data_IF_789182058669
#
_entry.id   IF_789182058669
#
_cell.length_a   1.000
_cell.length_b   1.000
_cell.length_c   1.000
_cell.angle_alpha   90.00
_cell.angle_beta   90.00
_cell.angle_gamma   90.00
#
_symmetry.space_group_name_H-M   'P 1'
#
loop_
_entity.id
_entity.type
_entity.pdbx_description
1 polymer ?
#
# COMPACT_ATOMS: atom_id res chain seq x y z
N UNK A 1 -14.97 -19.31 -21.69
CA UNK A 1 -14.54 -20.58 -22.90
C UNK A 1 -13.84 -21.56 -21.52
N UNK A 2 -14.56 -22.95 -21.53
CA UNK A 2 -14.17 -23.93 -21.23
C UNK A 2 -13.24 -24.74 -21.95
N UNK A 3 -11.50 -24.61 -21.84
CA UNK A 3 -10.57 -24.87 -22.45
C UNK A 3 -10.56 -27.10 -21.37
N UNK A 4 -10.24 -27.44 -22.88
CA UNK A 4 -10.33 -29.36 -22.66
C UNK A 4 -8.76 -29.07 -21.42
N UNK A 5 -9.07 -30.09 -20.63
CA UNK A 5 -7.58 -30.49 -20.00
C UNK A 5 -6.96 -31.67 -20.99
N UNK A 6 -5.40 -32.03 -20.31
CA UNK A 6 -5.19 -33.25 -20.96
C UNK A 6 -5.62 -34.50 -20.33
N UNK A 7 -6.60 -34.42 -19.45
CA UNK A 7 -7.45 -35.73 -19.50
C UNK A 7 -8.39 -35.92 -20.48
N UNK A 8 -8.90 -34.82 -20.74
CA UNK A 8 -9.81 -35.16 -21.81
C UNK A 8 -9.32 -35.73 -23.29
N UNK A 9 -8.13 -35.33 -23.59
CA UNK A 9 -7.93 -36.03 -24.72
C UNK A 9 -6.70 -37.34 -24.59
N UNK A 10 -6.59 -37.42 -23.25
CA UNK A 10 -6.25 -39.06 -22.92
C UNK A 10 -7.44 -39.79 -23.19
N UNK A 11 -8.86 -39.45 -22.45
CA UNK A 11 -9.74 -39.84 -23.10
C UNK A 11 -10.28 -40.50 -24.61
N UNK A 12 -9.56 -39.78 -25.38
CA UNK A 12 -9.73 -40.22 -26.94
C UNK A 12 -9.05 -41.28 -27.75
N UNK A 13 -8.11 -41.69 -26.48
CA UNK A 13 -6.96 -42.80 -27.10
C UNK A 13 -7.66 -43.84 -27.22
N UNK A 14 -7.52 -44.66 -28.88
CA UNK A 14 -8.11 -45.78 -28.79
C UNK A 14 -8.26 -46.75 -27.97
N UNK A 15 -8.70 -47.90 -27.64
CA UNK A 15 -8.95 -48.81 -26.79
C UNK A 15 -7.38 -50.20 -26.83
N UNK A 16 -6.99 -49.83 -27.76
CA UNK A 16 -5.53 -50.70 -28.38
C UNK A 16 -4.77 -50.13 -27.34
N UNK A 17 -4.32 -48.99 -27.14
CA UNK A 17 -3.24 -48.04 -26.64
C UNK A 17 -3.46 -47.79 -25.28
N UNK A 18 -5.19 -47.77 -24.65
CA UNK A 18 -5.62 -47.52 -23.38
C UNK A 18 -4.39 -47.91 -22.31
N UNK A 19 -4.00 -49.21 -22.09
CA UNK A 19 -3.34 -49.35 -21.66
C UNK A 19 -1.65 -49.10 -21.75
N UNK A 20 -0.82 -48.21 -22.34
CA UNK A 20 -0.03 -48.62 -22.62
C UNK A 20 0.65 -47.24 -22.01
N UNK A 21 1.94 -47.29 -20.96
CA UNK A 21 2.04 -46.85 -19.74
C UNK A 21 2.43 -45.04 -20.72
N UNK A 22 3.77 -45.63 -21.15
CA UNK A 22 4.99 -44.77 -22.33
C UNK A 22 3.80 -43.59 -23.01
N UNK A 23 3.01 -44.13 -23.81
CA UNK A 23 2.49 -43.52 -24.75
C UNK A 23 1.30 -42.51 -23.92
N UNK A 24 0.80 -42.88 -23.29
CA UNK A 24 -0.10 -42.14 -22.33
C UNK A 24 0.17 -40.96 -21.65
N UNK A 25 2.16 -41.34 -20.78
CA UNK A 25 2.66 -39.99 -20.30
C UNK A 25 3.14 -39.36 -21.42
N UNK A 26 3.15 -39.87 -22.66
CA UNK A 26 3.96 -39.00 -23.99
C UNK A 26 2.66 -37.88 -24.08
N UNK A 27 1.36 -38.52 -24.54
CA UNK A 27 0.38 -37.66 -24.85
C UNK A 27 0.31 -36.64 -24.18
N UNK A 28 -0.25 -37.11 -22.63
CA UNK A 28 -0.49 -36.20 -21.57
C UNK A 28 1.07 -34.59 -21.45
N UNK A 29 1.54 -35.09 -21.97
CA UNK A 29 3.07 -34.29 -22.06
C UNK A 29 2.85 -33.77 -22.81
N UNK A 30 3.13 -33.66 -24.11
CA UNK A 30 2.53 -33.18 -25.54
C UNK A 30 1.59 -32.19 -25.73
N UNK A 31 0.52 -32.85 -24.80
CA UNK A 31 -1.37 -31.59 -25.07
C UNK A 31 -0.91 -31.02 -23.55
N UNK A 32 -0.22 -31.27 -22.03
CA UNK A 32 -0.33 -30.81 -21.07
C UNK A 32 0.27 -29.28 -21.69
N UNK A 33 1.98 -29.12 -22.34
CA UNK A 33 2.13 -27.70 -22.99
C UNK A 33 1.25 -27.09 -23.62
N UNK A 34 0.27 -27.33 -24.20
CA UNK A 34 -0.44 -27.03 -25.21
C UNK A 34 -2.06 -26.38 -24.71
N UNK A 35 -2.26 -26.96 -23.42
CA UNK A 35 -3.38 -26.27 -22.79
C UNK A 35 -2.92 -25.26 -21.69
N UNK A 36 -1.63 -25.68 -21.32
CA UNK A 36 -1.25 -24.38 -20.40
C UNK A 36 -1.32 -23.30 -21.55
N UNK A 37 -0.58 -23.29 -22.93
CA UNK A 37 -0.20 -22.27 -23.58
C UNK A 37 -2.04 -21.72 -23.46
N UNK A 38 -2.42 -22.44 -24.01
CA UNK A 38 -4.22 -21.87 -24.05
C UNK A 38 -4.61 -21.32 -23.26
N UNK A 39 -3.79 -21.65 -21.78
CA UNK A 39 -4.98 -20.87 -20.59
C UNK A 39 -3.97 -19.33 -20.04
N UNK A 40 -2.72 -19.63 -20.70
CA UNK A 40 -2.09 -18.48 -20.83
C UNK A 40 -2.28 -17.44 -21.44
N UNK A 41 -2.71 -17.93 -23.18
CA UNK A 41 -3.47 -16.78 -23.81
C UNK A 41 -4.63 -16.10 -23.57
N UNK A 42 -5.72 -17.21 -22.98
CA UNK A 42 -6.42 -16.72 -22.71
C UNK A 42 -7.27 -15.67 -21.28
N UNK A 43 -6.32 -15.92 -20.50
CA UNK A 43 -6.01 -14.97 -19.45
C UNK A 43 -5.10 -13.79 -19.52
N UNK A 44 -4.28 -14.05 -20.71
CA UNK A 44 -3.11 -12.48 -20.59
C UNK A 44 -4.08 -11.75 -20.53
N UNK A 45 -5.60 -11.18 -21.05
CA UNK A 45 -6.02 -9.77 -20.82
C UNK A 45 -6.89 -9.89 -19.37
N UNK A 46 -7.09 -11.12 -18.57
CA UNK A 46 -7.56 -11.18 -17.16
C UNK A 46 -6.39 -10.88 -16.22
N UNK A 47 -5.31 -11.26 -16.18
CA UNK A 47 -4.06 -10.91 -15.82
C UNK A 47 -3.59 -9.06 -15.67
N UNK A 48 -3.85 -8.42 -16.72
CA UNK A 48 -3.70 -7.01 -16.89
C UNK A 48 -5.45 -6.53 -16.15
N UNK A 49 -5.62 -6.97 -15.65
CA UNK A 49 -7.38 -6.19 -15.31
C UNK A 49 -6.09 -5.53 -13.73
N UNK A 50 -6.44 -4.30 -13.48
CA UNK A 50 -6.22 -3.51 -12.55
C UNK A 50 -6.48 -3.51 -10.90
N UNK A 51 -7.47 -4.59 -10.86
CA UNK A 51 -7.41 -5.22 -9.37
C UNK A 51 -6.95 -6.03 -8.93
N UNK A 52 -6.45 -7.24 -10.23
CA UNK A 52 -5.90 -8.16 -9.79
C UNK A 52 -4.36 -8.44 -10.06
N UNK A 53 -4.12 -7.56 -11.34
CA UNK A 53 -1.88 -7.18 -11.43
C UNK A 53 -1.79 -7.40 -10.40
N UNK A 54 -0.88 -8.16 -10.54
CA UNK A 54 0.44 -7.88 -10.03
C UNK A 54 1.95 -7.66 -10.14
N UNK A 55 2.53 -7.63 -9.61
CA UNK A 55 4.19 -7.04 -9.49
C UNK A 55 4.38 -6.57 -11.22
N UNK A 56 5.20 -7.03 -12.08
CA UNK A 56 5.75 -6.73 -13.51
C UNK A 56 4.37 -6.33 -14.22
N UNK A 57 3.18 -7.48 -14.07
CA UNK A 57 2.09 -6.93 -14.85
C UNK A 57 1.60 -5.34 -14.21
N UNK A 58 1.41 -4.94 -13.34
CA UNK A 58 1.00 -3.77 -12.67
C UNK A 58 2.08 -2.74 -12.83
N UNK A 59 2.97 -2.91 -13.11
CA UNK A 59 4.58 -1.88 -13.05
C UNK A 59 4.50 -1.09 -14.54
N UNK A 60 4.17 -2.54 -15.44
CA UNK A 60 3.74 -1.75 -17.16
C UNK A 60 2.27 -0.99 -17.03
N UNK A 61 1.25 -1.41 -16.40
CA UNK A 61 0.32 -0.70 -16.40
C UNK A 61 0.81 0.63 -15.71
N UNK A 62 1.19 0.74 -14.54
CA UNK A 62 1.81 2.22 -13.93
C UNK A 62 2.64 3.37 -15.25
N UNK A 63 3.90 2.38 -15.68
CA UNK A 63 4.43 2.37 -16.79
C UNK A 63 3.29 3.33 -18.03
N UNK A 64 2.22 2.94 -18.39
CA UNK A 64 1.36 3.38 -19.13
C UNK A 64 0.41 4.82 -19.07
N UNK A 65 0.08 4.94 -17.37
CA UNK A 65 -0.57 5.53 -17.02
C UNK A 65 0.52 6.86 -16.52
N UNK A 66 1.86 6.49 -15.97
CA UNK A 66 3.05 7.48 -15.81
C UNK A 66 2.93 7.39 -14.42
N UNK A 67 2.69 6.37 -14.03
CA UNK A 67 3.50 6.43 -12.25
C UNK A 67 4.56 5.55 -12.19
N UNK A 68 5.42 5.49 -11.80
CA UNK A 68 6.48 4.17 -11.44
C UNK A 68 6.29 3.87 -9.76
N UNK A 69 7.51 2.76 -8.98
CA UNK A 69 7.47 2.81 -7.93
C UNK A 69 8.76 3.41 -6.86
N UNK A 70 9.20 3.78 -8.10
CA UNK A 70 10.86 4.68 -7.85
C UNK A 70 10.03 6.25 -6.88
N UNK A 71 10.25 6.89 -5.92
CA UNK A 71 9.90 7.60 -5.70
C UNK A 71 10.70 9.01 -5.95
N UNK A 72 10.22 9.92 -6.02
CA UNK A 72 11.06 11.24 -6.33
C UNK A 72 11.62 11.68 -4.95
N UNK A 73 11.43 11.43 -3.85
CA UNK A 73 11.86 11.66 -1.90
C UNK A 73 12.04 10.68 -1.52
N UNK A 74 12.57 10.55 -0.67
CA UNK A 74 12.87 9.48 0.44
C UNK A 74 12.05 9.35 1.33
N UNK A 75 11.19 8.23 2.00
CA UNK A 75 10.37 8.70 3.02
C UNK A 75 10.53 8.42 4.42
N UNK A 76 10.36 9.15 5.25
CA UNK A 76 10.70 9.37 6.71
C UNK A 76 10.52 7.97 7.34
N UNK A 77 11.64 7.74 8.62
CA UNK A 77 11.39 6.27 9.14
C UNK A 77 9.98 6.30 9.51
N UNK A 78 8.67 6.82 9.79
CA UNK A 78 7.63 6.38 9.85
C UNK A 78 6.87 6.06 8.89
N UNK A 79 7.45 6.59 7.90
CA UNK A 79 6.81 6.02 6.29
C UNK A 79 6.97 4.47 5.90
N UNK A 80 8.16 4.52 6.13
CA UNK A 80 8.77 2.93 5.94
C UNK A 80 8.66 2.05 7.06
N UNK A 81 8.12 2.35 7.98
CA UNK A 81 7.67 1.32 9.49
C UNK A 81 9.17 0.91 10.21
N UNK A 82 10.04 1.51 9.63
CA UNK A 82 11.21 1.48 10.78
C UNK A 82 11.30 2.32 12.28
N UNK A 83 10.91 1.02 12.97
CA UNK A 83 11.34 1.59 14.49
C UNK A 83 12.23 2.13 14.12
N UNK A 84 12.23 3.48 15.16
CA UNK A 84 13.85 4.40 15.18
C UNK A 84 14.34 3.82 16.61
N UNK A 85 15.84 2.87 15.75
CA UNK A 85 16.33 2.71 16.62
C UNK A 85 17.32 4.04 17.27
N UNK A 86 17.73 4.42 17.96
CA UNK A 86 18.81 5.68 18.12
C UNK A 86 20.10 5.63 17.40
N UNK A 87 20.52 6.43 16.47
CA UNK A 87 21.31 5.77 15.63
C UNK A 87 22.74 5.80 16.86
N UNK A 88 23.75 4.90 16.04
CA UNK A 88 25.36 4.69 16.77
C UNK A 88 25.04 5.96 17.39
N UNK A 89 25.09 7.23 16.78
CA UNK A 89 26.08 8.17 17.93
C UNK A 89 24.99 9.26 18.69
N UNK A 90 23.91 8.52 18.88
CA UNK A 90 22.54 8.52 19.76
C UNK A 90 22.95 7.64 20.80
N UNK A 91 22.80 6.26 20.96
CA UNK A 91 23.19 5.77 20.96
C UNK A 91 24.71 5.20 22.25
N UNK A 92 25.88 6.08 21.38
CA UNK A 92 26.88 6.25 22.43
C UNK A 92 26.72 7.80 23.07
N UNK A 93 25.64 8.01 23.75
CA UNK A 93 25.37 9.64 24.38
C UNK A 93 24.88 8.85 25.23
N UNK A 94 23.93 7.68 25.23
CA UNK A 94 23.52 6.73 26.32
C UNK A 94 24.71 5.86 27.76
N UNK A 95 25.60 7.07 27.86
CA UNK A 95 26.65 6.27 28.81
C UNK A 95 26.41 5.81 29.95
N UNK A 96 25.19 5.26 30.07
CA UNK A 96 24.64 4.29 31.55
C UNK A 96 24.36 4.97 32.58
N UNK A 97 24.83 6.42 32.81
CA UNK A 97 25.07 6.92 34.30
C UNK A 97 23.52 7.36 34.66
N UNK A 98 22.66 7.12 33.92
CA UNK A 98 21.41 7.63 33.99
C UNK A 98 20.16 6.58 33.09
N UNK A 99 19.94 5.91 32.65
CA UNK A 99 18.99 5.54 31.81
C UNK A 99 17.45 5.50 32.13
N UNK A 100 16.79 6.40 31.61
CA UNK A 100 15.34 6.60 31.63
C UNK A 100 14.67 5.18 31.77
N UNK A 101 14.93 4.24 31.40
CA UNK A 101 14.24 2.82 31.94
C UNK A 101 15.12 1.84 32.95
N UNK A 102 13.79 1.47 33.76
CA UNK A 102 14.98 0.25 34.41
C UNK A 102 15.08 -0.80 33.98
N UNK A 103 16.75 -1.35 34.55
CA UNK A 103 17.16 -2.65 33.27
C UNK A 103 16.99 -3.44 34.69
N UNK A 104 16.33 -4.57 34.37
CA UNK A 104 16.40 -5.57 35.80
C UNK A 104 17.56 -6.33 34.85
N UNK A 105 19.08 -6.52 35.35
CA UNK A 105 20.10 -7.55 34.98
C UNK A 105 19.43 -8.93 35.50
N UNK A 106 19.36 -10.02 34.37
CA UNK A 106 19.95 -11.25 34.22
C UNK A 106 21.20 -11.57 34.40
N UNK A 107 20.91 -12.64 35.52
CA UNK A 107 22.23 -13.27 36.01
C UNK A 107 22.53 -13.95 34.50
N UNK A 108 23.98 -14.27 34.36
CA UNK A 108 24.33 -14.91 33.03
C UNK A 108 24.64 -16.78 33.60
N UNK A 109 24.19 -17.34 33.69
CA UNK A 109 24.64 -18.53 33.91
C UNK A 109 26.26 -19.18 33.61
N UNK A 110 27.19 -19.81 34.62
CA UNK A 110 28.82 -19.75 34.74
C UNK A 110 28.78 -21.08 33.60
N UNK A 111 28.14 -21.34 32.77
CA UNK A 111 28.50 -22.51 32.06
C UNK A 111 27.86 -23.02 30.51
N UNK A 112 27.24 -21.80 29.71
CA UNK A 112 27.47 -21.50 28.38
C UNK A 112 28.09 -21.15 27.65
N UNK A 113 29.00 -22.09 26.82
CA UNK A 113 29.98 -21.88 26.13
C UNK A 113 29.17 -20.29 24.73
N UNK A 114 29.75 -19.38 24.04
CA UNK A 114 29.50 -18.88 23.40
C UNK A 114 28.63 -19.36 22.41
N UNK A 115 27.18 -19.97 22.47
CA UNK A 115 26.50 -20.51 20.51
C UNK A 115 26.25 -19.02 20.29
N UNK A 116 27.04 -18.55 18.93
CA UNK A 116 26.42 -18.08 18.16
C UNK A 116 25.34 -17.93 18.31
N UNK A 117 24.27 -16.79 18.78
CA UNK A 117 23.13 -16.82 18.21
C UNK A 117 22.96 -16.54 16.80
N UNK A 118 23.11 -17.65 15.91
CA UNK A 118 22.20 -17.56 14.52
C UNK A 118 21.09 -16.78 14.11
N UNK A 119 20.97 -15.41 14.53
CA UNK A 119 20.83 -14.23 14.39
C UNK A 119 20.22 -14.65 12.56
N UNK A 120 19.13 -15.47 12.63
CA UNK A 120 18.30 -16.03 10.97
C UNK A 120 18.83 -15.27 9.92
N UNK A 121 19.19 -15.88 8.72
CA UNK A 121 19.48 -16.10 7.69
C UNK A 121 18.62 -14.59 7.58
N UNK A 122 19.36 -13.42 7.33
CA UNK A 122 18.27 -12.22 6.69
C UNK A 122 18.17 -13.15 5.25
N UNK A 123 16.87 -13.78 4.76
CA UNK A 123 16.87 -13.97 3.60
C UNK A 123 17.40 -13.04 2.54
N UNK A 124 18.07 -13.45 1.26
CA UNK A 124 18.52 -12.46 0.50
C UNK A 124 17.50 -11.42 -0.24
N UNK A 125 16.38 -11.94 -0.23
CA UNK A 125 15.33 -11.04 -0.98
C UNK A 125 14.71 -10.06 0.10
N UNK A 126 14.86 -9.61 0.82
CA UNK A 126 14.52 -8.67 2.30
C UNK A 126 14.99 -7.14 1.70
N UNK A 127 16.17 -7.23 1.40
CA UNK A 127 16.97 -5.88 1.06
C UNK A 127 16.26 -5.24 -0.17
N UNK A 128 15.55 -6.53 -1.27
CA UNK A 128 14.89 -5.71 -2.48
C UNK A 128 13.46 -5.68 -2.53
N UNK A 129 12.71 -6.14 -1.43
CA UNK A 129 11.39 -6.15 -0.83
C UNK A 129 10.99 -4.45 -1.42
N UNK A 130 10.28 -4.12 -1.92
CA UNK A 130 9.88 -2.87 -3.38
C UNK A 130 9.22 -2.20 -1.72
N UNK A 131 9.41 -0.44 -1.38
CA UNK A 131 8.98 -0.04 -0.29
C UNK A 131 7.75 0.48 -0.49
N UNK A 132 6.92 0.05 -1.86
CA UNK A 132 5.58 0.14 -1.90
C UNK A 132 5.22 -1.41 -2.47
N UNK A 133 4.10 -1.70 -1.73
CA UNK A 133 3.83 -2.59 -2.25
C UNK A 133 2.14 -2.83 -2.86
N UNK A 134 2.33 -3.86 -3.84
CA UNK A 134 1.25 -3.44 -4.67
C UNK A 134 -0.39 -2.91 -4.54
N UNK A 135 -0.70 -3.15 -3.23
CA UNK A 135 -1.61 -2.14 -2.58
C UNK A 135 -1.73 -0.59 -2.72
N UNK A 136 -0.77 -0.55 -2.32
CA UNK A 136 -0.19 0.95 -1.86
C UNK A 136 -0.21 1.28 -3.61
N UNK A 137 0.37 0.51 -4.39
CA UNK A 137 0.92 1.07 -5.96
C UNK A 137 0.03 1.01 -6.92
N UNK A 138 -1.31 0.16 -6.61
CA UNK A 138 -2.53 0.53 -6.89
C UNK A 138 -3.38 1.34 -6.60
N UNK A 139 -3.44 2.03 -5.81
CA UNK A 139 -4.16 3.05 -5.37
C UNK A 139 -2.98 4.19 -6.18
N UNK A 140 -1.93 4.32 -5.92
CA UNK A 140 -1.06 5.66 -6.60
C UNK A 140 -1.80 5.39 -8.65
N UNK A 141 -1.83 4.19 -8.86
CA UNK A 141 -2.89 4.42 -10.35
C UNK A 141 -3.63 4.95 -10.30
N UNK A 142 -4.50 4.20 -10.02
CA UNK A 142 -6.12 4.76 -9.64
C UNK A 142 -6.04 6.15 -9.46
N UNK A 143 -5.37 6.80 -8.54
CA UNK A 143 -4.93 7.84 -8.02
C UNK A 143 -4.61 8.83 -9.31
N UNK A 144 -3.90 8.29 -10.31
CA UNK A 144 -3.35 9.06 -11.12
C UNK A 144 -4.29 8.71 -12.43
N UNK A 145 -4.90 7.83 -12.51
CA UNK A 145 -6.01 8.20 -13.58
C UNK A 145 -7.02 8.95 -13.13
N UNK A 146 -7.32 9.08 -11.83
CA UNK A 146 -8.36 10.61 -11.30
C UNK A 146 -7.53 11.60 -11.60
N UNK A 147 -5.94 12.08 -11.11
CA UNK A 147 -5.80 12.94 -11.79
C UNK A 147 -6.36 13.65 -12.96
N UNK A 148 -5.61 12.70 -14.16
CA UNK A 148 -5.47 12.86 -15.41
C UNK A 148 -6.85 12.90 -16.27
N UNK A 149 -8.24 12.34 -15.48
CA UNK A 149 -9.69 12.32 -15.96
C UNK A 149 -10.04 14.17 -15.73
N UNK A 150 -9.85 14.30 -14.18
CA UNK A 150 -10.41 15.45 -13.69
C UNK A 150 -10.28 16.99 -13.85
N UNK A 151 -11.32 17.40 -14.34
CA UNK A 151 -11.81 18.36 -15.04
C UNK A 151 -11.78 19.76 -14.01
N UNK A 152 -11.28 19.41 -12.80
CA UNK A 152 -11.18 20.88 -11.70
C UNK A 152 -12.79 21.22 -10.53
N UNK A 153 -13.67 20.36 -10.84
CA UNK A 153 -14.90 20.54 -9.65
C UNK A 153 -14.42 20.04 -8.82
N UNK A 154 -15.06 20.32 -7.68
CA UNK A 154 -14.79 20.13 -6.49
C UNK A 154 -16.03 18.67 -5.61
N UNK A 155 -17.20 19.17 -6.20
CA UNK A 155 -17.91 17.85 -6.06
C UNK A 155 -17.71 16.57 -6.83
N UNK A 156 -16.96 16.60 -8.17
CA UNK A 156 -16.72 15.66 -8.68
C UNK A 156 -15.28 14.92 -7.92
N UNK A 157 -14.58 15.59 -7.62
CA UNK A 157 -13.27 15.62 -6.67
C UNK A 157 -13.87 14.53 -5.49
N UNK A 158 -15.31 14.88 -4.58
CA UNK A 158 -15.65 13.88 -4.01
C UNK A 158 -16.30 12.49 -4.20
N UNK A 159 -16.51 12.17 -5.32
CA UNK A 159 -16.87 10.64 -6.21
C UNK A 159 -15.75 10.37 -6.65
N UNK A 160 -14.82 10.85 -7.19
CA UNK A 160 -13.55 10.29 -7.34
C UNK A 160 -13.01 9.95 -5.95
N UNK A 161 -12.76 10.14 -4.55
CA UNK A 161 -12.33 10.03 -4.04
C UNK A 161 -12.99 8.99 -3.18
N UNK A 162 -14.26 8.90 -3.22
CA UNK A 162 -15.33 7.75 -2.68
C UNK A 162 -15.04 6.18 -3.53
N UNK A 163 -14.21 6.80 -4.90
CA UNK A 163 -14.23 5.32 -5.17
C UNK A 163 -12.39 5.24 -5.19
N UNK A 164 -11.56 6.20 -4.75
CA UNK A 164 -10.35 5.42 -4.21
C UNK A 164 -10.16 5.10 -2.98
N UNK A 165 -11.15 5.54 -2.26
CA UNK A 165 -10.72 5.07 -0.72
C UNK A 165 -12.13 4.66 -0.53
N UNK A 166 -11.72 3.58 0.95
CA UNK A 166 -13.01 3.48 1.31
C UNK A 166 -14.14 4.48 2.28
N UNK A 167 -14.88 3.78 2.78
CA UNK A 167 -16.14 5.19 3.37
C UNK A 167 -15.37 5.44 4.40
N UNK A 168 -14.60 5.09 5.32
CA UNK A 168 -14.09 5.60 6.85
C UNK A 168 -12.79 6.67 6.48
N UNK A 169 -12.46 6.92 4.96
CA UNK A 169 -11.44 7.67 4.95
C UNK A 169 -12.13 8.65 4.36
N UNK A 170 -12.69 9.91 4.64
CA UNK A 170 -13.31 11.30 3.94
C UNK A 170 -12.34 11.96 3.49
N UNK A 171 -12.16 12.85 2.44
CA UNK A 171 -11.75 14.50 2.62
C UNK A 171 -12.91 15.47 2.80
N UNK A 172 -12.69 16.61 3.18
CA UNK A 172 -13.33 17.87 3.26
C UNK A 172 -12.45 19.02 2.88
N UNK A 173 -13.09 19.69 2.11
CA UNK A 173 -12.37 21.09 0.81
C UNK A 173 -13.23 22.43 1.88
N UNK A 174 -12.31 23.05 1.66
CA UNK A 174 -12.89 24.47 1.81
C UNK A 174 -11.82 25.10 1.39
N UNK A 175 -13.01 26.16 -0.03
CA UNK A 175 -12.24 26.74 -0.82
C UNK A 175 -12.33 28.13 -0.18
N UNK A 176 -11.67 28.69 -0.13
CA UNK A 176 -11.47 30.48 0.18
C UNK A 176 -11.52 31.45 -1.02
N UNK A 177 -11.93 31.37 -2.24
CA UNK A 177 -12.37 32.05 -3.15
C UNK A 177 -11.29 32.94 -3.78
N UNK A 178 -10.44 32.78 -3.01
CA UNK A 178 -8.95 34.07 -3.47
C UNK A 178 -8.07 32.55 -4.33
N UNK A 179 -8.65 31.50 -5.04
CA UNK A 179 -7.67 30.46 -5.80
C UNK A 179 -6.54 30.08 -4.78
N UNK A 180 -7.14 29.28 -3.77
CA UNK A 180 -6.47 28.74 -2.99
C UNK A 180 -7.84 27.96 -2.32
N UNK A 181 -7.21 26.81 -1.65
CA UNK A 181 -8.26 26.02 -0.71
C UNK A 181 -7.61 24.98 0.13
N UNK A 182 -8.40 24.68 1.83
CA UNK A 182 -7.62 24.15 2.17
C UNK A 182 -8.20 22.85 2.48
N UNK A 183 -7.62 21.38 2.54
CA UNK A 183 -8.14 20.06 2.54
C UNK A 183 -7.40 19.48 4.11
N UNK A 184 -8.81 18.98 4.48
CA UNK A 184 -9.39 18.19 6.07
C UNK A 184 -9.09 16.88 5.18
N UNK A 185 -8.14 15.59 5.41
CA UNK A 185 -8.53 14.25 5.59
C UNK A 185 -8.79 13.51 6.62
N UNK A 186 -10.59 12.74 6.56
CA UNK A 186 -10.55 12.38 7.78
C UNK A 186 -10.04 10.73 7.68
N UNK A 187 -9.62 10.22 8.43
CA UNK A 187 -9.65 8.70 8.77
C UNK A 187 -8.05 8.22 9.02
N UNK A 188 -7.56 7.00 9.25
CA UNK A 188 -6.40 6.65 9.50
C UNK A 188 -5.96 6.02 8.00
N UNK A 189 -4.89 7.06 7.81
CA UNK A 189 -3.82 6.61 6.47
C UNK A 189 -2.68 6.20 7.46
N UNK A 190 -1.85 5.04 7.09
CA UNK A 190 -0.62 4.81 7.15
C UNK A 190 0.77 5.63 6.65
N UNK A 191 1.56 5.85 7.20
CA UNK A 191 2.90 6.76 7.62
C UNK A 191 3.06 6.73 5.89
N UNK A 192 3.20 6.04 5.31
CA UNK A 192 3.97 6.28 3.67
C UNK A 192 2.58 6.88 3.02
N UNK A 193 1.33 6.24 3.48
CA UNK A 193 0.33 7.10 2.72
C UNK A 193 -0.14 8.38 2.90
N UNK A 194 0.36 8.87 4.06
CA UNK A 194 0.47 10.47 4.67
C UNK A 194 1.70 11.10 3.27
N UNK A 195 2.86 10.61 3.43
CA UNK A 195 3.84 10.92 2.77
C UNK A 195 2.95 11.06 1.15
N UNK A 196 2.61 9.88 0.87
CA UNK A 196 2.78 10.08 -0.60
C UNK A 196 1.40 10.77 -1.17
N UNK A 197 0.51 11.53 -0.04
CA UNK A 197 -0.15 12.51 -0.07
C UNK A 197 0.08 14.01 0.00
N UNK A 198 1.26 13.92 0.70
CA UNK A 198 1.79 15.44 0.80
C UNK A 198 2.78 15.92 -0.45
N UNK A 199 3.12 14.61 -0.87
CA UNK A 199 3.91 14.52 -1.99
C UNK A 199 3.48 14.94 -3.42
N UNK A 200 1.89 14.96 -3.36
CA UNK A 200 1.04 15.08 -4.20
C UNK A 200 0.57 13.79 -5.30
N UNK A 201 1.07 12.47 -4.59
CA UNK A 201 0.49 11.64 -5.43
C UNK A 201 -0.12 10.72 -5.73
N UNK A 202 -1.37 11.65 -4.95
CA UNK A 202 -2.68 11.11 -4.54
C UNK A 202 -3.69 12.08 -4.71
N UNK A 203 -3.70 13.50 -4.30
CA UNK A 203 -4.56 14.64 -4.20
C UNK A 203 -4.44 15.03 -5.51
N UNK A 204 -5.01 15.34 -6.80
CA UNK A 204 -5.62 15.91 -8.00
C UNK A 204 -5.44 17.99 -7.44
N UNK A 205 -4.04 18.88 -7.96
CA UNK A 205 -4.53 19.79 -7.98
C UNK A 205 -4.80 21.02 -9.01
N UNK A 206 -5.56 21.44 -9.21
CA UNK A 206 -5.70 22.48 -10.21
C UNK A 206 -4.37 23.39 -10.32
N UNK A 207 -4.00 23.69 -12.22
CA UNK A 207 -3.64 24.46 -12.47
C UNK A 207 -3.72 25.68 -11.62
N UNK A 208 -2.64 26.56 -11.26
CA UNK A 208 -2.66 27.96 -10.73
C UNK A 208 -3.65 27.56 -9.36
N UNK A 209 -3.90 26.82 -8.66
CA UNK A 209 -4.67 27.07 -7.63
C UNK A 209 -3.78 26.35 -6.37
N UNK A 210 -3.70 27.06 -5.14
CA UNK A 210 -2.84 26.90 -3.85
C UNK A 210 -3.33 26.02 -3.03
N UNK A 211 -3.25 24.99 -2.55
CA UNK A 211 -3.20 24.41 -1.28
C UNK A 211 -2.56 25.06 -0.28
N UNK A 212 -2.75 25.51 0.97
CA UNK A 212 -2.74 26.75 1.83
C UNK A 212 -2.50 25.48 2.80
N UNK A 213 -3.56 24.14 3.18
CA UNK A 213 -2.90 23.73 4.27
C UNK A 213 -3.69 22.36 4.02
N UNK A 214 -3.00 21.33 4.22
CA UNK A 214 -3.54 19.92 4.21
C UNK A 214 -3.00 19.06 5.61
N UNK A 215 -4.31 18.56 6.54
CA UNK A 215 -4.40 17.88 7.53
C UNK A 215 -5.01 16.54 7.43
N UNK A 216 -4.25 16.01 8.64
CA UNK A 216 -4.82 14.53 8.54
C UNK A 216 -5.34 14.50 9.74
N UNK A 217 -6.91 13.83 10.12
CA UNK A 217 -7.51 14.16 11.29
C UNK A 217 -7.74 12.38 11.49
N UNK A 218 -7.20 11.65 12.65
CA UNK A 218 -7.80 10.07 13.32
C UNK A 218 -9.19 10.06 13.38
N UNK A 219 -9.39 8.93 13.34
CA UNK A 219 -11.34 8.59 13.82
C UNK A 219 -11.13 7.86 14.84
N UNK A 220 -9.58 7.74 15.39
CA UNK A 220 -9.73 6.71 16.62
C UNK A 220 -10.05 6.99 17.83
N UNK A 221 -10.69 7.59 17.84
CA UNK A 221 -11.63 7.74 19.37
C UNK A 221 -12.29 8.77 19.71
N UNK A 222 -11.92 9.69 19.70
CA UNK A 222 -12.60 10.96 20.21
C UNK A 222 -13.31 12.45 19.13
N UNK A 223 -14.41 12.58 19.23
CA UNK A 223 -15.11 13.35 18.30
C UNK A 223 -14.49 14.48 18.56
N UNK A 224 -14.64 15.67 17.72
CA UNK A 224 -14.31 17.08 17.50
C UNK A 224 -15.21 18.06 17.85
N UNK A 225 -14.69 18.80 18.47
CA UNK A 225 -15.48 20.11 18.66
C UNK A 225 -16.35 20.96 17.93
N UNK A 226 -17.69 20.55 17.90
CA UNK A 226 -18.50 20.99 17.90
C UNK A 226 -19.79 21.71 18.33
N UNK A 227 -20.44 23.09 17.86
CA UNK A 227 -21.18 23.74 18.34
C UNK A 227 -22.78 22.83 17.94
N UNK A 228 -23.44 22.21 19.02
CA UNK A 228 -24.90 21.54 18.75
C UNK A 228 -24.78 20.67 17.65
N UNK A 229 -24.06 20.01 17.49
CA UNK A 229 -23.36 18.82 16.19
C UNK A 229 -23.05 17.81 17.03
N UNK A 230 -23.72 16.69 17.67
CA UNK A 230 -23.56 15.64 17.91
C UNK A 230 -23.62 14.38 17.38
N UNK A 231 -22.89 13.74 16.48
CA UNK A 231 -22.39 12.75 15.37
C UNK A 231 -21.19 11.93 16.26
N UNK A 232 -20.84 10.44 15.20
CA UNK A 232 -19.86 9.56 15.95
C UNK A 232 -18.24 10.87 15.89
N UNK A 233 -18.42 11.57 15.06
CA UNK A 233 -17.35 12.37 14.58
C UNK A 233 -17.34 13.58 15.32
N UNK A 234 -18.83 13.99 15.86
CA UNK A 234 -18.81 15.63 16.36
C UNK A 234 -19.30 15.44 17.64
N UNK A 235 -18.74 16.43 18.51
CA UNK A 235 -19.42 16.47 19.69
C UNK A 235 -19.26 18.00 20.81
N UNK A 236 -20.36 18.36 21.69
CA UNK A 236 -20.18 19.74 22.18
C UNK A 236 -18.96 19.52 22.76
N UNK A 237 -18.85 19.68 24.52
CA UNK A 237 -17.63 20.08 25.11
C UNK A 237 -17.20 19.01 25.81
N UNK A 238 -17.28 17.48 25.75
CA UNK A 238 -17.02 16.51 25.89
C UNK A 238 -15.35 16.01 25.21
N UNK A 239 -15.61 16.44 23.72
CA UNK A 239 -15.00 16.43 22.73
C UNK A 239 -13.00 17.01 22.48
N UNK A 240 -12.45 16.47 21.63
CA UNK A 240 -11.44 17.09 21.40
C UNK A 240 -11.33 18.43 20.74
N UNK A 241 -10.02 19.18 21.05
CA UNK A 241 -10.12 21.02 20.11
C UNK A 241 -8.88 20.34 19.07
N UNK A 242 -9.07 21.22 18.08
CA UNK A 242 -8.42 20.97 17.09
C UNK A 242 -7.50 21.56 17.12
N UNK A 243 -6.02 21.50 17.65
CA UNK A 243 -5.11 22.27 17.94
C UNK A 243 -4.21 22.37 16.36
N UNK A 244 -4.33 23.73 15.99
CA UNK A 244 -3.09 23.60 14.96
C UNK A 244 -1.84 24.08 15.43
N UNK A 245 -0.78 23.49 15.20
CA UNK A 245 0.18 23.63 15.28
C UNK A 245 0.87 25.27 14.94
N UNK A 246 0.69 26.38 15.20
CA UNK A 246 1.69 26.92 14.72
C UNK A 246 3.44 26.48 14.29
N UNK A 247 3.73 26.16 13.49
CA UNK A 247 5.01 26.09 13.25
C UNK A 247 5.75 27.90 13.31
N UNK A 248 6.91 27.85 14.06
CA UNK A 248 7.53 29.04 14.65
C UNK A 248 8.55 29.42 13.35
#
# INVERSE_FOLDING_TARGET
MITPNQEYYRRLITSEYRLAPKFNAMVRKMVGYNCQLDTSILKIVEMFDLDTATADQLDIIGACVGVSRDLTFEPTPAGRGEIICPSPTEMAKDSGEESIYMVYKTPRPSDLEEIDVICGYNPPDIEDAPLITDSVYRVMIKARIVQNVWEGNVLDLYEMWSNLFPENLGIQIQDLQDMSYNIVLVGEYTGLMRELIMHGYIIPKPEGVRINTLSFISTDGMPIFAYDYNTLNYSGYKSHWLQAKETE
#
